data_IF_248441150683
#
_entry.id   IF_248441150683
#
_cell.length_a   1.000
_cell.length_b   1.000
_cell.length_c   1.000
_cell.angle_alpha   90.00
_cell.angle_beta   90.00
_cell.angle_gamma   90.00
#
_symmetry.space_group_name_H-M   'P 1'
#
loop_
_entity.id
_entity.type
_entity.pdbx_description
1 polymer ?
#
# COMPACT_ATOMS: atom_id res chain seq x y z
N UNK A 1 1.02 16.00 6.20
CA UNK A 1 0.97 16.80 4.64
C UNK A 1 0.35 18.24 4.58
N UNK A 2 1.22 18.97 4.43
CA UNK A 2 1.12 20.51 4.08
C UNK A 2 0.17 20.55 3.22
N UNK A 3 -0.77 21.64 3.03
CA UNK A 3 -1.56 22.01 2.26
C UNK A 3 -0.67 23.28 1.13
N UNK A 4 -0.27 22.94 -0.10
CA UNK A 4 0.24 23.51 -1.09
C UNK A 4 -0.53 24.42 -1.60
N UNK A 5 -1.70 24.28 -1.64
CA UNK A 5 -2.59 25.77 -2.06
C UNK A 5 -3.30 27.24 -1.27
N UNK A 6 -2.48 27.00 0.35
CA UNK A 6 -2.13 27.84 1.04
C UNK A 6 -1.03 28.85 0.47
N UNK A 7 -0.73 30.25 0.77
CA UNK A 7 0.01 31.13 0.55
C UNK A 7 1.41 30.58 1.68
N UNK A 8 0.87 29.98 2.56
CA UNK A 8 2.21 29.19 3.24
C UNK A 8 1.93 27.76 3.64
N UNK A 9 3.13 26.82 3.12
CA UNK A 9 2.96 25.77 3.57
C UNK A 9 3.34 25.48 5.35
N UNK A 10 3.53 26.45 6.15
CA UNK A 10 3.79 26.36 7.53
C UNK A 10 2.72 26.76 8.01
N UNK A 11 2.35 25.50 9.34
CA UNK A 11 1.31 25.68 10.13
C UNK A 11 1.26 26.41 11.02
N UNK A 12 1.99 26.83 11.67
CA UNK A 12 2.33 28.26 12.01
C UNK A 12 0.99 29.54 12.30
N UNK A 13 0.58 29.31 10.59
CA UNK A 13 -0.01 30.36 10.05
C UNK A 13 -1.55 29.94 10.16
N UNK A 14 -1.77 28.72 10.45
CA UNK A 14 -3.06 27.82 9.77
C UNK A 14 -3.24 27.02 10.74
N UNK A 15 -2.46 26.01 11.74
CA UNK A 15 -1.94 25.17 12.23
C UNK A 15 -3.39 25.39 13.80
N UNK A 16 -3.63 24.55 14.49
CA UNK A 16 -4.68 24.37 15.59
C UNK A 16 -4.17 24.74 16.80
N UNK A 17 -2.91 25.03 16.72
CA UNK A 17 -2.34 25.94 18.50
C UNK A 17 -1.93 27.19 18.42
N UNK A 18 -1.04 27.79 16.99
CA UNK A 18 -1.08 28.90 17.33
C UNK A 18 -0.86 29.66 15.89
N UNK A 19 -1.78 29.13 15.19
CA UNK A 19 -2.15 29.96 13.72
C UNK A 19 -2.81 31.46 14.16
N UNK A 20 -2.28 32.47 13.45
CA UNK A 20 -3.07 34.03 13.50
C UNK A 20 -4.09 33.81 12.72
N UNK A 21 -4.59 32.73 11.90
CA UNK A 21 -5.67 33.11 11.33
C UNK A 21 -6.91 31.56 11.68
N UNK A 22 -8.05 32.23 11.91
CA UNK A 22 -9.13 31.33 12.18
C UNK A 22 -10.06 30.60 10.71
N UNK A 23 -8.98 29.78 9.90
CA UNK A 23 -9.11 29.07 8.87
C UNK A 23 -9.95 27.81 9.75
N UNK A 24 -10.93 26.88 9.37
CA UNK A 24 -11.12 25.75 9.96
C UNK A 24 -10.24 24.81 8.83
N UNK A 25 -9.19 24.29 9.94
CA UNK A 25 -8.68 23.09 9.30
C UNK A 25 -8.93 21.60 8.67
N UNK A 26 -9.16 22.02 7.57
CA UNK A 26 -9.35 21.00 6.45
C UNK A 26 -8.36 19.86 6.84
N UNK A 27 -7.16 20.00 7.20
CA UNK A 27 -6.19 18.76 7.91
C UNK A 27 -6.32 18.07 9.02
N UNK A 28 -6.46 16.95 9.27
CA UNK A 28 -6.22 16.08 10.28
C UNK A 28 -4.78 15.13 9.68
N UNK A 29 -3.91 14.93 10.54
CA UNK A 29 -2.67 14.76 10.18
C UNK A 29 -3.12 12.65 10.77
N UNK A 30 -3.69 12.48 11.36
CA UNK A 30 -4.08 11.09 11.73
C UNK A 30 -5.14 10.57 11.05
N UNK A 31 -5.89 11.35 10.11
CA UNK A 31 -6.54 10.82 9.08
C UNK A 31 -6.09 10.25 7.55
N UNK A 32 -5.07 10.04 7.50
CA UNK A 32 -4.07 9.35 6.62
C UNK A 32 -2.91 8.94 6.84
N UNK A 33 -2.74 8.05 7.69
CA UNK A 33 -1.59 7.12 7.94
C UNK A 33 -1.77 5.87 6.84
N UNK A 34 -1.09 5.87 5.98
CA UNK A 34 -0.32 4.59 5.32
C UNK A 34 -1.06 3.27 5.74
N UNK A 35 -1.70 2.03 5.17
CA UNK A 35 -2.33 1.17 5.07
C UNK A 35 -1.64 0.30 4.00
N UNK A 36 -0.82 -1.00 5.02
CA UNK A 36 -0.16 -1.72 4.19
C UNK A 36 -1.15 -3.21 4.67
N UNK A 37 -1.15 -3.68 3.71
CA UNK A 37 -2.15 -5.50 3.22
C UNK A 37 -1.07 -6.34 4.07
N UNK A 38 -2.09 -7.04 3.88
CA UNK A 38 -0.55 -8.64 3.96
C UNK A 38 0.29 -9.07 3.44
N UNK A 39 1.40 -10.02 3.66
CA UNK A 39 2.41 -10.50 2.78
C UNK A 39 2.97 -9.77 1.84
N UNK A 40 3.17 -8.10 2.26
CA UNK A 40 3.83 -7.01 1.47
C UNK A 40 5.34 -7.15 1.40
N UNK A 41 5.49 -7.57 0.55
CA UNK A 41 7.30 -7.09 0.58
C UNK A 41 7.84 -5.82 0.02
N UNK A 42 8.79 -5.03 1.23
CA UNK A 42 8.82 -3.47 0.64
C UNK A 42 10.43 -4.09 0.83
N UNK A 43 11.23 -3.45 -0.50
CA UNK A 43 12.43 -3.15 -0.65
C UNK A 43 13.23 -2.03 0.58
N UNK A 44 14.53 -2.11 0.69
CA UNK A 44 15.34 -1.20 1.34
C UNK A 44 14.88 0.43 0.85
N UNK A 45 14.95 1.33 2.40
CA UNK A 45 15.19 2.51 1.66
C UNK A 45 13.91 3.50 0.99
N UNK A 46 12.68 2.54 0.77
CA UNK A 46 11.12 3.04 0.25
C UNK A 46 10.50 3.71 1.42
N UNK A 47 9.82 4.87 0.72
CA UNK A 47 9.26 6.02 1.22
C UNK A 47 7.64 6.06 1.46
N UNK A 48 6.92 5.39 2.05
CA UNK A 48 5.00 5.67 1.86
C UNK A 48 4.73 6.72 2.40
N UNK A 49 4.25 7.45 1.27
CA UNK A 49 3.38 8.67 1.47
C UNK A 49 2.40 8.73 2.11
N UNK A 50 1.59 9.65 3.20
CA UNK A 50 0.70 9.63 3.65
C UNK A 50 -0.81 9.35 3.08
N UNK A 51 -1.48 8.61 3.42
CA UNK A 51 -3.32 8.36 2.70
C UNK A 51 -2.63 6.89 1.70
N UNK A 52 -1.56 6.53 1.68
CA UNK A 52 -1.35 5.35 0.35
C UNK A 52 -2.10 4.28 1.09
N UNK A 53 -2.38 3.42 0.43
CA UNK A 53 -3.15 1.97 0.54
C UNK A 53 -2.19 0.79 -0.52
N UNK A 54 -1.76 0.18 0.45
CA UNK A 54 -0.66 -0.94 -0.04
C UNK A 54 -1.86 -2.96 0.00
N UNK A 55 -2.00 -3.18 -1.37
CA UNK A 55 -2.33 -4.37 -1.46
C UNK A 55 -1.83 -5.27 -0.89
N UNK A 56 -2.64 -6.31 -0.57
CA UNK A 56 -1.87 -7.91 0.17
C UNK A 56 -0.94 -8.24 -1.39
N UNK A 57 -0.30 -8.80 -0.69
CA UNK A 57 1.17 -9.32 -1.86
C UNK A 57 1.94 -8.74 -2.31
N UNK A 58 1.28 -7.11 -2.92
CA UNK A 58 2.46 -6.55 -3.58
C UNK A 58 4.00 -6.56 -3.29
N UNK A 59 4.48 -5.69 -4.11
CA UNK A 59 5.68 -5.46 -3.75
C UNK A 59 6.46 -4.26 -4.07
N UNK A 60 7.29 -3.45 -3.69
CA UNK A 60 7.31 -2.22 -3.65
C UNK A 60 9.38 -2.59 -3.63
N UNK A 61 9.52 -1.97 -4.97
CA UNK A 61 10.83 -1.86 -5.05
C UNK A 61 12.13 -0.98 -4.13
N UNK A 62 13.05 -1.57 -3.69
CA UNK A 62 14.23 -0.77 -2.85
C UNK A 62 13.91 0.46 -3.28
N UNK A 63 14.15 1.82 -2.66
CA UNK A 63 14.26 3.35 -3.03
C UNK A 63 13.31 4.01 -3.77
N UNK A 64 12.18 2.82 -3.49
CA UNK A 64 11.30 3.52 -4.08
C UNK A 64 10.20 4.68 -3.29
N UNK A 65 9.54 5.33 -4.04
CA UNK A 65 8.86 6.46 -3.20
C UNK A 65 7.08 6.17 -3.18
N UNK A 66 6.53 5.79 -2.64
CA UNK A 66 4.95 5.22 -3.09
C UNK A 66 4.11 6.74 -2.88
N UNK A 67 3.92 7.21 -3.82
CA UNK A 67 2.30 7.68 -4.13
C UNK A 67 1.32 7.82 -4.16
N UNK A 68 1.02 6.56 -4.63
CA UNK A 68 -0.34 6.23 -5.20
C UNK A 68 -0.41 5.01 -4.78
N UNK A 69 -2.18 4.85 -4.18
CA UNK A 69 -2.28 3.12 -4.02
C UNK A 69 -1.84 2.15 -4.84
N UNK A 70 -1.26 1.16 -4.25
CA UNK A 70 -0.82 -0.41 -4.80
C UNK A 70 -1.71 -1.30 -4.99
N UNK A 71 -1.79 -1.59 -5.82
CA UNK A 71 -3.23 -3.09 -6.09
C UNK A 71 -2.40 -4.28 -5.45
N UNK A 72 -3.61 -5.35 -4.91
CA UNK A 72 -2.73 -6.61 -4.17
C UNK A 72 -2.07 -7.16 -5.67
N UNK A 73 -1.12 -7.99 -5.48
CA UNK A 73 -0.24 -8.65 -6.26
C UNK A 73 0.45 -7.71 -7.24
N UNK A 74 0.63 -6.27 -7.20
CA UNK A 74 1.21 -5.29 -8.15
C UNK A 74 2.67 -5.54 -7.62
N UNK A 75 3.67 -4.94 -8.31
CA UNK A 75 4.78 -4.24 -8.10
C UNK A 75 4.95 -3.61 -8.83
N UNK A 76 5.41 -2.39 -7.89
CA UNK A 76 5.58 -0.88 -8.02
C UNK A 76 7.19 -1.01 -7.82
N UNK A 77 7.71 0.41 -8.98
CA UNK A 77 9.36 0.52 -8.35
C UNK A 77 9.35 2.04 -8.87
N UNK A 78 10.68 2.78 -8.65
CA UNK A 78 10.87 4.01 -8.79
C UNK A 78 10.13 5.01 -8.10
N UNK A 79 10.64 6.37 -8.62
CA UNK A 79 10.23 7.64 -7.41
C UNK A 79 10.08 8.89 -8.46
N UNK A 80 8.62 8.64 -8.54
CA UNK A 80 7.62 8.58 -7.84
C UNK A 80 7.46 6.87 -8.36
N UNK A 81 6.83 6.18 -7.74
CA UNK A 81 6.78 4.80 -8.02
C UNK A 81 5.52 4.57 -8.72
N UNK A 82 6.05 3.45 -10.27
CA UNK A 82 4.98 3.29 -10.91
C UNK A 82 4.85 1.99 -10.92
N UNK A 83 3.93 1.28 -11.79
CA UNK A 83 3.55 -0.10 -11.76
C UNK A 83 4.63 -0.75 -12.55
N UNK A 84 5.57 -1.76 -12.37
CA UNK A 84 6.16 -2.89 -13.13
C UNK A 84 5.29 -3.78 -13.64
N UNK A 85 5.03 -4.63 -13.27
CA UNK A 85 4.40 -5.33 -13.55
C UNK A 85 3.43 -6.37 -12.25
N UNK A 86 2.34 -7.26 -12.58
CA UNK A 86 2.07 -8.43 -11.34
C UNK A 86 2.80 -9.55 -11.21
N UNK A 87 2.58 -9.77 -10.12
CA UNK A 87 3.66 -11.26 -9.78
C UNK A 87 3.10 -12.15 -10.32
N UNK A 88 1.59 -12.96 -10.70
CA UNK A 88 0.86 -13.83 -10.93
C UNK A 88 0.41 -13.73 -12.20
N UNK A 89 0.18 -14.53 -13.01
CA UNK A 89 -1.23 -14.19 -14.09
C UNK A 89 -2.87 -14.37 -13.62
N UNK A 90 -3.53 -13.46 -14.20
CA UNK A 90 -4.47 -13.41 -13.72
C UNK A 90 -5.45 -13.71 -13.66
N UNK A 91 -5.47 -14.78 -13.99
CA UNK A 91 -6.35 -16.28 -13.25
C UNK A 91 -6.52 -16.41 -12.04
N UNK A 92 -4.50 -16.77 -11.67
CA UNK A 92 -4.73 -17.41 -10.36
C UNK A 92 -4.95 -16.18 -9.18
N UNK A 93 -4.51 -14.29 -9.77
CA UNK A 93 -4.60 -13.62 -8.69
C UNK A 93 -6.43 -13.68 -8.74
N UNK A 94 -6.89 -13.67 -9.36
CA UNK A 94 -8.79 -13.54 -8.96
C UNK A 94 -8.95 -15.30 -8.31
N UNK A 95 -8.24 -16.20 -8.38
CA UNK A 95 -8.79 -16.86 -7.47
C UNK A 95 -7.94 -16.49 -5.65
N UNK A 96 -7.03 -16.65 -5.69
CA UNK A 96 -6.39 -15.88 -4.83
C UNK A 96 -7.40 -14.76 -4.15
N UNK A 97 -7.91 -13.80 -4.51
CA UNK A 97 -8.75 -12.30 -4.44
C UNK A 97 -10.15 -13.27 -3.68
N UNK A 98 -10.46 -14.05 -4.68
CA UNK A 98 -11.78 -14.43 -4.23
C UNK A 98 -11.62 -15.50 -2.95
N UNK A 99 -10.35 -16.20 -2.63
CA UNK A 99 -10.23 -17.20 -1.11
C UNK A 99 -10.15 -16.67 0.13
N UNK A 100 -10.03 -14.91 -0.41
CA UNK A 100 -9.61 -13.92 0.55
C UNK A 100 -9.11 -15.14 1.93
N UNK A 101 -7.85 -15.65 1.49
CA UNK A 101 -7.11 -16.59 2.52
C UNK A 101 -6.56 -15.53 3.67
N UNK A 102 -5.97 -14.48 3.54
CA UNK A 102 -5.22 -13.58 4.86
C UNK A 102 -6.64 -13.08 5.47
N UNK A 103 -7.92 -12.96 5.58
CA UNK A 103 -9.28 -13.03 6.38
C UNK A 103 -8.57 -14.36 7.29
N UNK A 104 -9.04 -15.36 6.87
CA UNK A 104 -9.08 -16.48 7.32
C UNK A 104 -7.68 -17.90 7.09
N UNK A 105 -6.68 -17.56 7.68
CA UNK A 105 -5.18 -17.73 7.11
C UNK A 105 -5.22 -19.53 7.78
N UNK A 106 -5.54 -19.33 9.00
CA UNK A 106 -5.64 -20.49 9.71
C UNK A 106 -6.08 -21.70 9.27
N UNK A 107 -7.30 -21.19 8.64
CA UNK A 107 -8.76 -22.08 7.96
C UNK A 107 -8.23 -22.60 6.51
N UNK A 108 -7.25 -21.45 5.75
CA UNK A 108 -7.05 -21.93 4.22
C UNK A 108 -6.32 -21.82 3.50
N UNK A 109 -4.45 -22.26 5.32
CA UNK A 109 -3.42 -22.33 4.73
C UNK A 109 -3.57 -23.64 3.99
N UNK A 110 -3.94 -24.84 4.19
CA UNK A 110 -4.30 -25.63 3.54
C UNK A 110 -4.46 -25.88 1.90
N UNK A 111 -5.47 -24.85 1.38
CA UNK A 111 -5.86 -24.66 0.14
C UNK A 111 -4.29 -24.00 -0.93
N UNK A 112 -3.87 -23.11 0.34
CA UNK A 112 -2.83 -22.00 -0.40
C UNK A 112 -1.71 -22.78 -0.72
N UNK A 113 -1.48 -23.81 0.14
CA UNK A 113 -0.38 -24.45 -0.10
C UNK A 113 -0.95 -25.71 -1.45
N UNK A 114 -1.64 -26.03 -1.48
CA UNK A 114 -2.22 -26.70 -2.28
C UNK A 114 -2.32 -25.64 -4.14
N UNK A 115 -2.53 -24.90 -3.52
CA UNK A 115 -2.44 -23.84 -4.90
C UNK A 115 -1.15 -23.45 -5.22
N UNK A 116 -0.19 -23.44 -4.33
CA UNK A 116 1.11 -23.13 -4.46
C UNK A 116 2.05 -24.48 -5.08
N UNK A 117 1.47 -25.52 -4.65
CA UNK A 117 2.30 -27.08 -5.75
C UNK A 117 1.44 -27.02 -6.68
N UNK A 118 0.27 -26.90 -7.51
CA UNK A 118 -0.15 -26.65 -8.51
C UNK A 118 0.57 -25.69 -9.58
N UNK A 119 0.98 -24.48 -8.98
CA UNK A 119 1.62 -23.26 -9.82
C UNK A 119 3.19 -23.65 -10.22
N UNK A 120 3.84 -24.17 -8.79
CA UNK A 120 5.25 -24.92 -8.97
C UNK A 120 5.57 -25.98 -9.75
N UNK A 121 4.36 -26.84 -10.01
CA UNK A 121 5.08 -28.38 -10.85
C UNK A 121 5.08 -29.50 -9.05
N UNK A 122 4.54 -28.94 -8.35
CA UNK A 122 5.27 -29.34 -6.97
C UNK A 122 4.29 -30.73 -7.00
N UNK A 123 4.58 -31.90 -6.99
CA UNK A 123 3.84 -33.20 -7.20
C UNK A 123 3.88 -34.33 -5.32
N UNK A 124 4.68 -33.09 -4.71
CA UNK A 124 4.80 -33.73 -3.29
C UNK A 124 4.59 -33.34 -1.78
#
# INVERSE_FOLDING_TARGET
KHDLQQISTSQFIYGRRNSFINVPAKFNPYDEIPWIGNDVWIGSHVVVMQGVKIGDDAVIGAGSVVTKDVEPYEIVVGSPAHHLKYRLNSDLREILLKEDIWSNYNEKKEKLISLYKIHNNITK
#
